data_IF_985064178758
#
_entry.id   IF_985064178758
#
_cell.length_a   1.000
_cell.length_b   1.000
_cell.length_c   1.000
_cell.angle_alpha   90.00
_cell.angle_beta   90.00
_cell.angle_gamma   90.00
#
_symmetry.space_group_name_H-M   'P 1'
#
loop_
_entity.id
_entity.type
_entity.pdbx_description
1 polymer ?
#
# COMPACT_ATOMS: atom_id res chain seq x y z
N UNK A 1 -9.23 -5.68 -8.83
CA UNK A 1 -8.88 -5.02 -9.97
C UNK A 1 -8.32 -6.45 -10.61
N UNK A 2 -8.79 -6.17 -11.98
CA UNK A 2 -8.69 -6.68 -13.47
C UNK A 2 -7.79 -6.63 -14.69
N UNK A 3 -6.89 -6.78 -14.48
CA UNK A 3 -5.09 -6.99 -14.72
C UNK A 3 -5.83 -6.67 -16.47
N UNK A 4 -6.55 -7.54 -16.99
CA UNK A 4 -6.92 -7.68 -18.62
C UNK A 4 -7.39 -6.74 -18.98
N UNK A 5 -8.48 -6.29 -17.56
CA UNK A 5 -9.23 -4.99 -18.24
C UNK A 5 -8.64 -4.36 -18.20
N UNK A 6 -7.91 -3.70 -17.30
CA UNK A 6 -6.98 -2.47 -17.17
C UNK A 6 -6.06 -2.82 -18.80
N UNK A 7 -5.32 -3.60 -19.47
CA UNK A 7 -4.85 -4.07 -20.56
C UNK A 7 -5.56 -3.54 -21.20
N UNK A 8 -6.97 -3.94 -21.65
CA UNK A 8 -7.88 -3.45 -22.80
C UNK A 8 -8.23 -1.96 -23.01
N UNK A 9 -8.39 -1.34 -21.62
CA UNK A 9 -8.54 -0.64 -21.33
C UNK A 9 -7.58 1.00 -22.29
N UNK A 10 -6.19 0.61 -21.71
CA UNK A 10 -5.13 1.07 -22.10
C UNK A 10 -4.99 0.92 -23.97
N UNK A 11 -5.38 -0.02 -24.19
CA UNK A 11 -5.06 -0.43 -25.37
C UNK A 11 -6.31 0.31 -26.32
N UNK A 12 -7.47 0.43 -25.95
CA UNK A 12 -8.17 1.07 -26.34
C UNK A 12 -8.32 2.59 -26.53
N UNK A 13 -7.03 3.33 -25.59
CA UNK A 13 -7.16 4.69 -25.48
C UNK A 13 -8.30 4.80 -23.94
N UNK A 14 -9.19 4.11 -23.61
CA UNK A 14 -9.86 4.52 -22.67
C UNK A 14 -9.45 4.90 -21.58
N UNK A 15 -8.01 4.73 -21.21
CA UNK A 15 -7.15 4.77 -19.79
C UNK A 15 -5.79 5.52 -20.35
N UNK A 16 -5.27 6.77 -19.98
CA UNK A 16 -4.37 7.64 -20.67
C UNK A 16 -3.13 6.85 -20.54
N UNK A 17 -3.07 6.05 -18.79
CA UNK A 17 -2.00 5.56 -18.32
C UNK A 17 -1.84 4.57 -17.47
N UNK A 18 -1.10 3.80 -16.97
CA UNK A 18 -1.69 3.37 -15.61
C UNK A 18 0.15 2.65 -14.96
N UNK A 19 0.01 2.88 -13.32
CA UNK A 19 0.74 2.60 -12.76
C UNK A 19 0.77 1.53 -11.81
N UNK A 20 1.60 0.50 -11.44
CA UNK A 20 1.39 -0.31 -10.29
C UNK A 20 2.39 -1.15 -9.77
N UNK A 21 2.83 -1.32 -8.27
CA UNK A 21 3.30 -1.57 -7.53
C UNK A 21 3.41 -3.43 -7.44
N UNK A 22 1.61 -3.67 -6.89
CA UNK A 22 1.19 -4.57 -6.79
C UNK A 22 0.56 -5.04 -7.56
N UNK A 23 0.21 -6.39 -7.98
CA UNK A 23 -0.13 -6.98 -8.49
C UNK A 23 -1.08 -8.55 -8.56
N UNK A 24 -2.56 -8.89 -9.34
CA UNK A 24 -3.39 -9.68 -8.84
C UNK A 24 -2.81 -11.29 -8.51
N UNK A 25 -2.19 -11.75 -9.03
CA UNK A 25 -0.59 -12.93 -8.45
C UNK A 25 -0.37 -12.74 -7.40
N UNK A 26 -0.54 -11.68 -6.54
CA UNK A 26 0.42 -11.84 -5.22
C UNK A 26 -1.02 -12.06 -4.24
N UNK A 27 -2.18 -12.23 -4.21
CA UNK A 27 -3.51 -12.21 -4.05
C UNK A 27 -3.10 -13.83 -3.29
N UNK A 28 -2.81 -14.42 -2.65
CA UNK A 28 -2.36 -15.92 -1.83
C UNK A 28 -3.94 -16.08 -1.62
N UNK A 29 -4.66 -15.39 -1.20
CA UNK A 29 -5.78 -15.99 -0.50
C UNK A 29 -6.93 -16.27 -1.85
N UNK A 30 -6.75 -16.10 -2.92
CA UNK A 30 -7.40 -16.26 -3.60
C UNK A 30 -7.33 -17.65 -4.61
N UNK A 31 -7.91 -18.80 -4.84
CA UNK A 31 -7.64 -19.76 -5.27
C UNK A 31 -7.70 -19.28 -6.97
N UNK A 32 -8.50 -18.75 -7.43
CA UNK A 32 -8.61 -18.24 -8.80
C UNK A 32 -7.51 -16.97 -9.68
N UNK A 33 -6.27 -16.98 -8.23
CA UNK A 33 -5.34 -15.53 -9.03
C UNK A 33 -4.87 -16.45 -9.78
N UNK A 34 -4.20 -15.31 -11.06
CA UNK A 34 -3.74 -15.18 -12.07
C UNK A 34 -2.35 -15.56 -11.70
N UNK A 35 -1.74 -16.14 -12.46
CA UNK A 35 -0.07 -16.47 -12.32
C UNK A 35 0.32 -16.23 -12.52
N UNK A 36 0.69 -15.12 -13.48
CA UNK A 36 1.38 -13.82 -14.09
C UNK A 36 0.93 -12.62 -14.48
N UNK A 37 1.40 -11.70 -14.82
CA UNK A 37 0.91 -10.28 -14.99
C UNK A 37 0.35 -10.54 -17.00
N UNK A 38 0.03 -9.67 -17.33
CA UNK A 38 -0.68 -10.31 -18.76
C UNK A 38 0.31 -9.37 -19.70
N UNK A 39 0.53 -10.38 -20.68
CA UNK A 39 1.43 -9.59 -21.66
C UNK A 39 1.33 -8.70 -22.10
N UNK A 40 0.27 -8.12 -22.57
CA UNK A 40 -0.49 -6.68 -22.87
C UNK A 40 -0.08 -5.59 -21.83
N UNK A 41 -0.87 -5.95 -20.87
CA UNK A 41 0.10 -5.27 -19.79
C UNK A 41 1.71 -4.45 -20.06
N UNK A 42 2.02 -5.99 -19.69
CA UNK A 42 3.56 -5.40 -20.07
C UNK A 42 4.40 -4.51 -20.91
N UNK A 43 3.39 -4.78 -22.06
CA UNK A 43 4.07 -4.53 -23.59
C UNK A 43 3.29 -2.96 -23.64
N UNK A 44 2.19 -2.56 -22.90
CA UNK A 44 1.97 -1.49 -22.87
C UNK A 44 2.48 0.03 -22.76
N UNK A 45 2.98 0.84 -23.86
CA UNK A 45 4.09 1.91 -23.84
C UNK A 45 3.32 3.19 -22.98
N UNK A 46 1.93 3.08 -22.33
CA UNK A 46 1.71 4.03 -21.27
C UNK A 46 1.34 3.29 -19.70
N UNK A 47 2.09 2.25 -19.76
CA UNK A 47 2.32 1.25 -18.60
C UNK A 47 3.51 1.56 -17.53
N UNK A 48 3.52 1.68 -16.66
CA UNK A 48 4.62 1.78 -15.29
C UNK A 48 4.60 0.54 -13.91
N UNK A 49 5.29 -0.45 -13.89
CA UNK A 49 5.42 -1.46 -13.44
C UNK A 49 6.28 -1.54 -12.47
N UNK A 50 6.68 -1.72 -10.87
CA UNK A 50 7.32 -1.91 -10.57
C UNK A 50 7.30 -3.30 -9.43
N UNK A 51 8.32 -3.97 -8.62
CA UNK A 51 7.70 -5.33 -8.14
C UNK A 51 7.91 -5.19 -6.72
N UNK A 52 6.64 -4.45 -6.41
CA UNK A 52 6.31 -4.37 -4.66
C UNK A 52 7.17 -3.86 -3.98
N UNK A 53 7.80 -2.87 -4.52
CA UNK A 53 8.97 -1.81 -3.60
C UNK A 53 8.31 -0.85 -3.03
N UNK A 54 7.27 -0.49 -3.27
CA UNK A 54 6.65 0.56 -1.98
C UNK A 54 6.92 0.83 -0.84
N UNK A 55 6.99 -0.04 -0.31
CA UNK A 55 7.76 -0.51 1.37
C UNK A 55 9.42 -0.64 1.26
N UNK A 56 9.82 -0.89 0.46
CA UNK A 56 11.14 -0.96 0.29
C UNK A 56 12.31 0.42 0.67
N UNK A 57 11.57 1.12 1.75
CA UNK A 57 12.21 2.73 2.55
C UNK A 57 12.51 1.91 3.72
N UNK A 58 13.57 1.82 4.58
CA UNK A 58 13.51 1.69 5.66
C UNK A 58 12.66 2.61 6.58
N UNK A 59 12.64 3.94 6.91
CA UNK A 59 11.96 4.42 7.23
C UNK A 59 10.61 4.30 6.73
N UNK A 60 9.90 3.73 5.89
CA UNK A 60 8.22 3.54 5.59
C UNK A 60 8.13 2.78 6.54
N UNK A 61 8.99 1.27 6.32
CA UNK A 61 9.31 0.07 7.48
C UNK A 61 8.74 0.20 8.60
N UNK A 62 9.69 1.05 9.23
CA UNK A 62 9.77 1.67 10.89
C UNK A 62 8.43 1.90 11.15
N UNK A 63 7.98 3.17 10.24
CA UNK A 63 6.53 3.76 10.35
C UNK A 63 5.47 2.77 10.40
N UNK A 64 5.47 1.54 9.04
CA UNK A 64 4.42 0.90 9.15
C UNK A 64 4.49 -0.10 10.60
N UNK A 65 5.48 -0.54 10.94
CA UNK A 65 5.90 -1.52 12.13
C UNK A 65 4.88 -0.59 13.54
N UNK A 66 5.78 0.58 13.55
CA UNK A 66 4.81 1.32 14.66
C UNK A 66 3.78 1.83 14.60
N UNK A 67 2.90 1.95 13.79
CA UNK A 67 1.61 2.14 13.03
C UNK A 67 0.78 0.90 13.44
N UNK A 68 0.98 -0.23 13.13
CA UNK A 68 0.42 -1.18 13.29
C UNK A 68 0.65 -1.95 14.44
N UNK A 69 1.45 -1.76 15.59
CA UNK A 69 1.63 -1.92 16.98
C UNK A 69 0.91 -1.09 17.90
N UNK A 70 0.75 0.20 17.25
CA UNK A 70 -0.33 1.18 18.09
C UNK A 70 -1.54 0.90 18.12
N UNK A 71 -1.59 0.67 16.68
CA UNK A 71 -3.13 0.09 16.51
C UNK A 71 -4.04 -0.89 16.78
N UNK A 72 -2.55 -2.11 17.35
CA UNK A 72 -3.25 -3.32 18.01
C UNK A 72 -3.36 -3.46 19.21
N UNK A 73 -2.60 -2.29 19.92
CA UNK A 73 -2.66 -2.08 21.53
C UNK A 73 -3.92 -0.84 21.37
N UNK A 74 -4.13 -0.44 20.89
CA UNK A 74 -5.32 0.13 20.77
C UNK A 74 -6.88 -0.15 20.70
N UNK A 75 -6.83 -1.44 19.74
CA UNK A 75 -7.65 -2.61 19.44
C UNK A 75 -7.86 -3.43 20.55
N UNK A 76 -6.75 -3.54 21.29
CA UNK A 76 -7.26 -4.68 22.82
C UNK A 76 -7.33 -4.15 23.51
N UNK A 77 -7.26 -2.21 23.83
CA UNK A 77 -7.43 -1.67 24.71
C UNK A 77 -6.39 -1.77 26.03
N UNK A 78 -5.19 -2.05 25.58
CA UNK A 78 -4.29 -1.98 26.50
C UNK A 78 -3.73 -0.24 26.73
N UNK A 79 -3.98 0.33 25.53
CA UNK A 79 -3.92 1.79 25.85
C UNK A 79 -4.82 2.68 24.78
N UNK A 80 -5.12 3.54 25.59
CA UNK A 80 -5.90 4.24 25.04
C UNK A 80 -5.69 5.60 24.00
N UNK A 81 -6.13 5.93 22.62
CA UNK A 81 -5.56 7.24 22.23
C UNK A 81 -5.20 8.35 22.92
N UNK A 82 -6.14 8.67 24.01
CA UNK A 82 -5.16 9.63 24.66
C UNK A 82 -4.07 9.44 25.35
N UNK A 83 -4.06 8.24 25.52
CA UNK A 83 -2.44 7.30 26.16
C UNK A 83 -1.34 7.76 25.02
N UNK A 84 -2.14 7.05 24.11
CA UNK A 84 -0.38 7.54 22.79
C UNK A 84 0.12 8.98 23.10
N UNK A 85 -0.83 9.76 23.02
CA UNK A 85 -0.66 11.42 22.54
C UNK A 85 -0.74 11.97 24.20
N UNK A 86 -0.61 11.44 25.78
CA UNK A 86 -0.34 11.99 26.83
C UNK A 86 0.73 12.45 27.42
N UNK A 87 2.03 11.83 26.66
CA UNK A 87 3.43 12.49 27.67
C UNK A 87 3.77 12.96 26.38
N UNK A 88 3.22 13.45 25.55
CA UNK A 88 3.92 14.41 24.68
C UNK A 88 3.49 16.00 24.77
N UNK A 89 4.25 16.76 24.97
CA UNK A 89 3.71 18.22 24.62
C UNK A 89 2.91 18.52 23.17
N UNK A 90 1.93 19.01 23.44
CA UNK A 90 1.57 19.64 22.27
C UNK A 90 1.60 19.71 20.97
N UNK A 91 3.08 20.73 21.10
CA UNK A 91 3.34 20.25 19.83
C UNK A 91 4.86 19.52 19.22
N UNK A 92 4.96 18.71 20.03
CA UNK A 92 6.12 17.43 19.57
C UNK A 92 4.68 16.22 18.78
N UNK A 93 3.42 15.94 19.48
CA UNK A 93 2.60 15.06 19.57
C UNK A 93 2.20 14.97 17.95
N UNK A 94 1.72 16.62 17.33
CA UNK A 94 1.68 16.51 16.23
C UNK A 94 2.41 16.17 15.13
N UNK A 95 4.10 16.47 15.62
CA UNK A 95 5.16 15.96 14.32
C UNK A 95 5.27 14.50 14.70
N UNK A 96 5.26 13.47 15.49
CA UNK A 96 5.53 12.61 15.99
C UNK A 96 4.20 12.06 15.41
N UNK A 97 2.89 11.97 15.80
CA UNK A 97 1.76 11.43 14.89
C UNK A 97 1.66 11.52 13.58
N UNK A 98 2.05 12.55 13.07
CA UNK A 98 2.56 13.02 11.68
C UNK A 98 3.51 11.95 10.85
N UNK A 99 4.51 11.84 11.56
CA UNK A 99 5.45 10.69 11.09
C UNK A 99 4.84 8.79 11.56
N UNK A 100 3.88 8.85 12.24
CA UNK A 100 3.22 7.38 12.71
C UNK A 100 2.58 7.00 11.82
N UNK A 101 1.63 7.79 11.19
CA UNK A 101 0.15 8.23 10.37
C UNK A 101 0.86 8.43 8.64
#
# INVERSE_FOLDING_TARGET
>A
MCETSVAQALKSGRLGGYAADVFAFEDWRREDRPQCIPPTLLEAPNCLLTSHIGSAVSSVRERMELESAARLLIDLGAVSVAQLNGDCPETASNEQLRGLV
#
